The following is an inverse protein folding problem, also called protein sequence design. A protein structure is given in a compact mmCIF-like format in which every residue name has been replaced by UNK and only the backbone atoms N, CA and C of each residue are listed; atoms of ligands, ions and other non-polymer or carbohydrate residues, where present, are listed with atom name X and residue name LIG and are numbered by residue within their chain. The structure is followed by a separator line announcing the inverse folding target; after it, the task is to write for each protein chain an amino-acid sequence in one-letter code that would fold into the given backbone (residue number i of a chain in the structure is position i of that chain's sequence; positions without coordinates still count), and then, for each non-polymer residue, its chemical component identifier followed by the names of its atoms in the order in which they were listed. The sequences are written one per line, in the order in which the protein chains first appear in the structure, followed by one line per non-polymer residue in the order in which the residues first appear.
data_IF_903342011683
#
_entry.id   IF_903342011683
#
_cell.length_a   1.000
_cell.length_b   1.000
_cell.length_c   1.000
_cell.angle_alpha   90.00
_cell.angle_beta   90.00
_cell.angle_gamma   90.00
#
_symmetry.space_group_name_H-M   'P 1'
#
loop_
_entity.id
_entity.type
_entity.pdbx_description
1 polymer ?
#
# COMPACT_ATOMS: atom_id res chain seq x y z
N UNK A 1 0.86 5.86 28.11
CA UNK A 1 1.78 5.64 27.47
C UNK A 1 1.50 5.05 26.42
N UNK A 2 2.68 5.30 24.89
CA UNK A 2 2.07 4.73 23.43
C UNK A 2 3.02 3.75 23.61
N UNK A 3 1.79 2.78 23.32
CA UNK A 3 1.95 1.42 22.59
C UNK A 3 2.90 1.38 21.18
N UNK A 4 4.00 1.72 21.18
CA UNK A 4 4.78 1.15 19.54
C UNK A 4 3.98 -0.01 19.18
N UNK A 5 3.10 -0.02 18.06
CA UNK A 5 2.90 -1.20 17.22
C UNK A 5 3.90 -2.03 16.95
N UNK A 6 3.74 -3.23 17.60
CA UNK A 6 4.43 -4.11 16.86
C UNK A 6 4.14 -4.75 15.45
N UNK A 7 5.17 -4.79 14.68
CA UNK A 7 5.34 -5.47 13.37
C UNK A 7 5.53 -7.06 13.34
N UNK A 8 4.81 -8.01 13.06
CA UNK A 8 5.34 -9.57 13.00
C UNK A 8 5.00 -10.03 11.55
N UNK A 9 5.83 -10.85 11.53
CA UNK A 9 6.01 -11.89 10.27
C UNK A 9 4.24 -12.93 10.78
N UNK A 10 3.48 -12.83 9.26
CA UNK A 10 2.42 -13.86 9.29
C UNK A 10 2.51 -14.61 7.83
N UNK A 11 1.33 -15.68 7.83
CA UNK A 11 1.40 -16.31 7.05
C UNK A 11 0.35 -15.73 5.89
N UNK A 12 0.99 -15.78 4.30
CA UNK A 12 -0.18 -15.29 3.46
C UNK A 12 -1.22 -15.45 3.62
N UNK A 13 -2.21 -14.73 3.59
CA UNK A 13 -3.64 -15.28 3.97
C UNK A 13 -4.19 -16.06 2.13
N UNK A 14 -5.23 -17.24 2.40
CA UNK A 14 -5.57 -17.81 1.11
C UNK A 14 -6.11 -16.70 0.08
N UNK A 15 -6.64 -16.03 0.66
CA UNK A 15 -7.23 -15.08 -0.43
C UNK A 15 -6.97 -13.78 -0.93
N UNK A 16 -5.09 -13.53 -0.78
CA UNK A 16 -4.35 -12.86 -1.45
C UNK A 16 -4.32 -12.86 -2.47
N UNK A 17 -3.63 -11.57 -2.86
CA UNK A 17 -3.58 -11.57 -4.48
C UNK A 17 -1.86 -12.19 -4.66
N UNK A 18 -1.32 -11.81 -3.66
CA UNK A 18 0.28 -12.75 -3.82
C UNK A 18 0.40 -14.26 -3.94
N UNK A 19 -0.75 -15.02 -3.68
CA UNK A 19 -1.05 -16.51 -3.66
C UNK A 19 -0.26 -17.15 -4.96
N UNK A 20 -0.81 -16.05 -6.15
CA UNK A 20 -0.34 -16.18 -7.59
C UNK A 20 0.85 -16.70 -7.48
N UNK A 21 1.96 -16.01 -7.18
CA UNK A 21 3.78 -15.58 -6.94
C UNK A 21 4.40 -16.76 -5.92
N UNK A 22 3.29 -17.15 -5.28
CA UNK A 22 3.93 -18.27 -4.23
C UNK A 22 3.91 -19.46 -4.89
N UNK A 23 2.82 -19.78 -5.91
CA UNK A 23 2.44 -20.74 -6.81
C UNK A 23 3.47 -20.59 -7.49
N UNK A 24 3.98 -19.84 -8.43
CA UNK A 24 5.01 -19.53 -9.66
C UNK A 24 6.84 -20.16 -8.48
N UNK A 25 6.88 -19.77 -7.28
CA UNK A 25 7.91 -20.22 -6.67
C UNK A 25 8.53 -19.29 -6.32
N UNK A 26 7.79 -17.69 -6.90
CA UNK A 26 8.64 -16.36 -6.06
C UNK A 26 8.96 -16.08 -4.82
N UNK A 27 9.18 -14.89 -4.28
CA UNK A 27 9.44 -14.67 -3.23
C UNK A 27 8.27 -13.70 -2.61
N UNK A 28 7.10 -13.98 -1.68
CA UNK A 28 6.53 -13.43 -1.35
C UNK A 28 6.82 -13.29 0.44
N UNK A 29 6.39 -11.90 1.06
CA UNK A 29 6.47 -11.54 2.37
C UNK A 29 5.29 -11.28 2.90
N UNK A 30 4.37 -11.66 4.32
CA UNK A 30 3.84 -10.71 4.53
C UNK A 30 3.99 -10.56 6.44
N UNK A 31 3.35 -8.94 6.46
CA UNK A 31 3.84 -8.77 7.94
C UNK A 31 2.11 -8.33 8.51
N UNK A 32 2.12 -8.06 9.89
CA UNK A 32 0.76 -7.63 10.14
C UNK A 32 0.85 -6.62 11.54
N UNK A 33 0.50 -5.78 11.96
CA UNK A 33 0.41 -5.62 12.76
C UNK A 33 -1.16 -4.85 14.17
N UNK A 34 -1.13 -4.33 14.82
CA UNK A 34 -2.21 -4.36 14.99
C UNK A 34 -2.62 -2.76 15.90
N UNK A 35 -3.49 -1.96 15.61
CA UNK A 35 -4.14 -0.69 15.76
C UNK A 35 -4.85 -1.09 16.66
N UNK A 36 -5.16 0.38 17.57
CA UNK A 36 -6.47 -0.07 18.25
C UNK A 36 -7.70 0.84 18.22
N UNK A 37 -8.03 0.84 17.01
CA UNK A 37 -8.51 2.03 15.92
C UNK A 37 -9.61 0.94 14.65
N UNK A 38 -10.60 0.59 14.52
CA UNK A 38 -11.08 0.11 13.74
C UNK A 38 -10.70 0.83 12.28
N UNK A 39 -10.40 0.58 11.05
CA UNK A 39 -9.81 1.19 9.85
C UNK A 39 -9.72 0.49 8.45
N UNK A 40 -10.69 1.24 7.80
CA UNK A 40 -11.38 0.70 6.89
C UNK A 40 -10.05 1.08 5.42
N UNK A 41 -10.51 0.18 4.25
CA UNK A 41 -8.81 0.23 3.48
C UNK A 41 -8.66 1.28 3.12
N UNK A 42 -10.07 2.10 2.90
CA UNK A 42 -9.63 3.29 1.79
C UNK A 42 -9.02 4.33 2.68
N UNK A 43 -9.39 4.08 4.33
CA UNK A 43 -8.72 4.96 4.79
C UNK A 43 -7.10 4.81 5.28
N UNK A 44 -6.97 3.78 5.63
CA UNK A 44 -5.49 3.04 5.01
C UNK A 44 -4.58 3.49 4.06
N UNK A 45 -4.70 3.15 3.20
CA UNK A 45 -4.89 3.83 1.65
C UNK A 45 -4.00 5.29 1.70
N UNK A 46 -5.36 6.29 2.18
CA UNK A 46 -5.66 7.82 2.07
C UNK A 46 -4.31 7.50 3.33
N UNK A 47 -4.33 7.41 4.43
CA UNK A 47 -3.68 7.57 5.27
C UNK A 47 -1.30 6.91 5.32
N UNK A 48 -1.89 5.69 4.54
CA UNK A 48 -0.43 5.32 4.08
C UNK A 48 0.05 6.21 2.67
N UNK A 49 -0.21 6.36 2.18
CA UNK A 49 0.30 7.18 1.05
C UNK A 49 0.64 8.64 0.69
N UNK A 50 -0.11 8.95 2.26
CA UNK A 50 -0.08 11.10 2.18
C UNK A 50 0.81 11.15 3.03
N UNK A 51 1.84 9.98 4.34
CA UNK A 51 2.65 10.23 5.06
C UNK A 51 4.18 11.19 4.31
N UNK A 52 4.21 11.60 4.99
CA UNK A 52 5.81 12.14 5.02
C UNK A 52 6.47 11.19 3.67
N UNK A 53 7.07 9.86 4.11
CA UNK A 53 7.92 8.96 3.67
C UNK A 53 7.44 9.21 1.61
N UNK A 54 5.81 8.69 1.89
CA UNK A 54 5.50 8.40 0.33
C UNK A 54 5.38 9.94 0.09
N UNK A 55 4.99 11.19 0.58
CA UNK A 55 5.08 12.01 -0.34
C UNK A 55 6.94 12.40 -0.82
N UNK A 56 7.81 11.77 -0.27
CA UNK A 56 8.94 11.89 -0.50
C UNK A 56 9.21 11.23 -1.84
N UNK A 57 8.97 10.14 -1.92
CA UNK A 57 8.97 9.36 -3.29
C UNK A 57 7.98 10.08 -4.34
N UNK A 58 7.05 10.23 -4.03
CA UNK A 58 6.56 11.23 -4.78
C UNK A 58 7.35 12.56 -5.74
N UNK A 59 7.77 12.72 -5.10
CA UNK A 59 9.05 13.72 -5.97
C UNK A 59 9.71 13.18 -6.52
N UNK A 60 10.07 12.08 -5.57
CA UNK A 60 11.23 11.27 -6.54
C UNK A 60 11.02 10.65 -7.95
N UNK A 61 9.55 10.30 -7.77
CA UNK A 61 9.08 9.67 -9.46
C UNK A 61 8.25 10.56 -9.81
N UNK A 62 8.01 11.79 -9.45
CA UNK A 62 8.12 13.06 -10.67
C UNK A 62 8.95 13.45 -11.34
N UNK A 63 10.27 13.48 -10.38
CA UNK A 63 11.42 13.83 -11.28
C UNK A 63 12.20 13.11 -12.00
N UNK A 64 12.82 11.57 -11.55
CA UNK A 64 13.61 10.76 -12.14
C UNK A 64 12.97 9.98 -13.38
N UNK A 65 11.03 9.68 -13.10
CA UNK A 65 10.53 8.57 -14.02
C UNK A 65 9.25 9.39 -14.35
N UNK A 66 8.99 10.78 -14.31
CA UNK A 66 7.61 11.61 -14.49
C UNK A 66 7.00 10.49 -14.75
N UNK A 67 6.72 10.43 -13.51
CA UNK A 67 5.38 9.84 -12.79
C UNK A 67 4.68 10.46 -11.66
N UNK A 68 4.68 11.44 -12.32
CA UNK A 68 3.62 12.59 -10.70
C UNK A 68 2.52 11.71 -10.15
N UNK A 69 1.88 11.81 -8.65
CA UNK A 69 1.24 11.66 -8.45
C UNK A 69 0.43 12.69 -7.13
N UNK A 70 -0.69 12.38 -6.88
CA UNK A 70 -1.52 13.34 -6.31
C UNK A 70 -2.02 13.21 -4.86
N UNK A 71 -2.49 13.94 -4.23
CA UNK A 71 -3.68 13.29 -2.98
C UNK A 71 -4.96 12.74 -3.92
N UNK A 72 -5.24 13.45 -4.48
CA UNK A 72 -6.74 12.97 -5.11
C UNK A 72 -6.46 11.56 -6.05
N UNK A 73 -5.29 11.37 -7.16
CA UNK A 73 -5.16 9.95 -7.26
C UNK A 73 -4.98 9.20 -6.18
N UNK A 74 -4.36 9.53 -4.74
CA UNK A 74 -4.99 8.43 -4.05
C UNK A 74 -6.25 8.10 -3.77
N UNK A 75 -6.93 8.84 -3.24
CA UNK A 75 -8.19 8.89 -2.87
C UNK A 75 -8.97 8.36 -4.02
N UNK A 76 -9.14 8.08 -5.19
CA UNK A 76 -9.26 7.39 -6.10
C UNK A 76 -8.72 6.23 -6.43
N UNK A 77 -7.90 5.99 -6.02
CA UNK A 77 -7.44 4.51 -6.02
C UNK A 77 -8.07 3.90 -4.90
N UNK A 78 -8.21 4.51 -3.68
CA UNK A 78 -8.63 3.93 -2.47
C UNK A 78 -10.12 3.94 -2.73
N UNK A 79 -11.32 4.89 -3.45
CA UNK A 79 -12.07 4.68 -3.85
C UNK A 79 -12.75 3.20 -4.64
N UNK A 80 -11.68 3.01 -5.11
CA UNK A 80 -11.78 1.80 -6.22
C UNK A 80 -12.06 2.52 -7.97
N UNK A 81 -11.98 3.50 -7.94
CA UNK A 81 -11.88 4.54 -9.07
C UNK A 81 -10.90 4.47 -10.50
N UNK A 82 -9.89 3.81 -9.57
CA UNK A 82 -9.20 3.60 -10.31
C UNK A 82 -7.59 2.79 -10.42
N UNK A 83 -7.20 1.89 -11.26
CA UNK A 83 -6.36 0.83 -10.95
C UNK A 83 -4.81 1.11 -11.38
N UNK A 84 -4.76 2.89 -11.49
CA UNK A 84 -3.45 3.07 -11.69
C UNK A 84 -3.24 3.78 -10.79
N UNK A 85 -1.65 4.29 -10.38
CA UNK A 85 -1.17 5.39 -8.79
C UNK A 85 0.37 5.75 -9.54
N UNK A 86 0.73 6.63 -9.88
CA UNK A 86 2.20 6.92 -9.90
C UNK A 86 2.80 6.05 -11.13
N UNK A 87 3.22 5.11 -10.98
CA UNK A 87 4.09 4.05 -11.42
C UNK A 87 3.22 2.91 -11.69
N UNK A 88 2.81 2.79 -10.89
CA UNK A 88 1.93 1.09 -10.57
C UNK A 88 0.55 1.44 -11.27
N UNK A 89 0.28 -0.01 -11.20
CA UNK A 89 -0.92 -0.62 -11.55
C UNK A 89 -1.54 -2.05 -10.44
N UNK A 90 -2.76 -1.96 -9.98
CA UNK A 90 -3.64 -2.61 -9.26
C UNK A 90 -3.09 -4.00 -9.52
N UNK A 91 -3.26 -5.63 -9.33
CA UNK A 91 -3.03 -6.65 -9.48
C UNK A 91 -4.40 -6.84 -10.01
N UNK A 92 -4.81 -7.74 -10.75
CA UNK A 92 -6.17 -8.68 -10.67
C UNK A 92 -6.50 -9.72 -10.13
#
# INVERSE_FOLDING_TARGET
MRMFASIAETPLPDNALLQRYVRSGDYTDCFSTRVDTVVSLPQYINAFYTTGIFKTERVILKWLVSRPSTDEDVRQLADASCDTFAAWSVQD
#
